data_IF_888925733808
#
_entry.id   IF_888925733808
#
_cell.length_a   1.000
_cell.length_b   1.000
_cell.length_c   1.000
_cell.angle_alpha   90.00
_cell.angle_beta   90.00
_cell.angle_gamma   90.00
#
_symmetry.space_group_name_H-M   'P 1'
#
loop_
_entity.id
_entity.type
_entity.pdbx_description
1 polymer ?
#
# COMPACT_ATOMS: atom_id res chain seq x y z
N UNK A 1 15.15 -20.20 -9.76
CA UNK A 1 13.86 -19.01 -9.79
C UNK A 1 14.17 -17.84 -10.54
N UNK A 2 13.68 -17.98 -11.37
CA UNK A 2 13.88 -16.13 -11.93
C UNK A 2 13.50 -14.87 -10.91
N UNK A 3 14.25 -14.27 -10.93
CA UNK A 3 13.09 -12.71 -10.52
C UNK A 3 12.50 -12.45 -11.30
N UNK A 4 10.81 -12.52 -11.15
CA UNK A 4 9.72 -12.30 -12.51
C UNK A 4 10.01 -10.72 -12.64
N UNK A 5 10.92 -10.11 -11.90
CA UNK A 5 11.16 -8.45 -12.20
C UNK A 5 12.21 -8.54 -12.52
N UNK A 6 11.90 -8.05 -13.79
CA UNK A 6 14.43 -7.36 -14.03
C UNK A 6 13.77 -5.90 -13.68
N UNK A 7 13.81 -5.48 -12.47
CA UNK A 7 14.53 -4.09 -12.06
C UNK A 7 15.18 -3.78 -11.91
N UNK A 8 15.79 -2.70 -13.68
CA UNK A 8 17.22 -2.47 -13.19
C UNK A 8 17.35 -1.04 -12.41
N UNK A 9 18.76 -0.85 -11.71
CA UNK A 9 18.26 0.29 -10.36
C UNK A 9 17.80 1.67 -11.29
N UNK A 10 18.44 2.00 -12.68
CA UNK A 10 17.62 3.09 -13.14
C UNK A 10 16.58 3.43 -13.28
N UNK A 11 15.72 2.54 -13.92
CA UNK A 11 14.24 2.37 -14.03
C UNK A 11 13.53 2.85 -12.58
N UNK A 12 13.99 2.05 -11.39
CA UNK A 12 13.61 2.18 -10.35
C UNK A 12 13.94 3.35 -9.99
N UNK A 13 14.73 4.17 -9.66
CA UNK A 13 15.13 5.14 -9.22
C UNK A 13 14.60 6.25 -10.37
N UNK A 14 14.05 6.28 -11.71
CA UNK A 14 13.32 7.53 -12.34
C UNK A 14 11.63 7.09 -12.05
N UNK A 15 11.55 5.87 -11.79
CA UNK A 15 9.99 5.44 -11.17
C UNK A 15 9.56 6.14 -9.90
N UNK A 16 10.82 6.43 -9.41
CA UNK A 16 10.69 6.80 -7.76
C UNK A 16 10.78 8.51 -7.53
N UNK A 17 11.85 8.85 -8.40
CA UNK A 17 11.46 10.31 -8.95
C UNK A 17 10.30 11.22 -9.16
N UNK A 18 9.81 10.02 -10.43
CA UNK A 18 8.54 10.41 -10.99
C UNK A 18 7.41 10.77 -10.04
N UNK A 19 7.23 9.56 -9.25
CA UNK A 19 6.26 9.34 -8.06
C UNK A 19 6.25 10.50 -7.38
N UNK A 20 7.75 10.73 -6.65
CA UNK A 20 7.71 11.71 -5.71
C UNK A 20 7.34 13.18 -6.04
N UNK A 21 7.63 13.24 -7.21
CA UNK A 21 7.51 14.90 -8.10
C UNK A 21 5.55 14.90 -8.46
N UNK A 22 5.26 13.57 -8.75
CA UNK A 22 3.60 13.90 -8.27
C UNK A 22 2.53 13.78 -6.73
N UNK A 23 3.65 13.12 -6.21
CA UNK A 23 2.94 13.34 -4.58
C UNK A 23 2.86 14.68 -4.14
N UNK A 24 3.89 15.80 -4.49
CA UNK A 24 4.11 16.76 -4.22
C UNK A 24 2.92 17.94 -4.87
N UNK A 25 2.09 17.41 -5.69
CA UNK A 25 1.05 17.73 -5.86
C UNK A 25 -0.48 17.72 -5.23
N UNK A 26 -0.30 16.65 -4.48
CA UNK A 26 -1.93 16.09 -4.15
C UNK A 26 -1.90 15.95 -2.83
N UNK A 27 -2.52 16.44 -2.17
CA UNK A 27 -3.04 16.66 -0.87
C UNK A 27 -3.49 15.22 0.08
N UNK A 28 -4.20 14.13 -1.07
CA UNK A 28 -4.45 12.93 -0.38
C UNK A 28 -3.74 11.78 -1.00
N UNK A 29 -3.45 10.59 -0.45
CA UNK A 29 -2.39 9.42 -0.93
C UNK A 29 -3.71 8.16 -0.67
N UNK A 30 -4.26 7.63 -2.09
CA UNK A 30 -4.27 6.76 -1.49
C UNK A 30 -4.07 4.97 -1.42
N UNK A 31 -3.91 4.53 -0.58
CA UNK A 31 -3.04 3.29 -0.88
C UNK A 31 -3.83 2.06 -0.70
N UNK A 32 -4.06 1.17 -2.18
CA UNK A 32 -4.52 0.11 -1.89
C UNK A 32 -3.75 -1.04 -1.94
N UNK A 33 -4.11 -2.33 -1.57
CA UNK A 33 -3.57 -3.35 -0.78
C UNK A 33 -4.81 -4.36 -0.98
N UNK A 34 -4.24 -5.25 -1.73
CA UNK A 34 -4.88 -7.07 -1.72
C UNK A 34 -5.12 -8.00 -0.48
N UNK A 35 -6.45 -7.99 -0.28
CA UNK A 35 -6.49 -8.60 1.40
C UNK A 35 -6.68 -9.81 1.66
N UNK A 36 -5.81 -10.33 0.33
CA UNK A 36 -5.05 -11.62 0.45
C UNK A 36 -3.97 -11.76 0.72
N UNK A 37 -2.96 -10.57 0.72
CA UNK A 37 -2.06 -10.93 1.27
C UNK A 37 -1.54 -9.09 1.51
N UNK A 38 -2.29 -8.26 2.42
CA UNK A 38 -2.21 -7.06 3.04
C UNK A 38 -0.56 -6.73 3.38
N UNK A 39 0.25 -7.26 3.68
CA UNK A 39 1.35 -6.59 4.21
C UNK A 39 2.29 -6.77 2.53
N UNK A 40 1.95 -8.32 1.90
CA UNK A 40 3.12 -7.86 1.05
C UNK A 40 2.46 -7.47 -0.33
N UNK A 41 1.67 -6.96 -0.21
CA UNK A 41 1.25 -5.73 -1.22
C UNK A 41 1.66 -4.26 -0.68
N UNK A 42 2.26 -4.41 0.23
CA UNK A 42 2.68 -2.80 1.07
C UNK A 42 4.24 -2.46 0.46
N UNK A 43 4.11 -1.19 -0.22
CA UNK A 43 5.56 -1.23 -0.74
C UNK A 43 6.31 -0.44 0.53
N UNK A 44 7.72 -1.13 0.89
CA UNK A 44 8.71 -0.98 1.90
C UNK A 44 8.49 0.39 2.29
N UNK A 45 8.83 1.52 1.08
CA UNK A 45 9.02 3.20 1.48
C UNK A 45 7.67 4.02 1.22
N UNK A 46 6.54 3.19 1.75
CA UNK A 46 5.03 4.22 1.09
C UNK A 46 5.02 5.35 2.24
N UNK A 47 5.64 4.91 3.33
CA UNK A 47 5.52 6.20 4.65
C UNK A 47 6.47 7.44 3.77
N UNK A 48 7.62 7.09 3.55
CA UNK A 48 8.78 8.15 3.34
C UNK A 48 7.84 8.49 2.04
N UNK A 49 7.01 8.05 0.94
CA UNK A 49 6.74 8.56 -0.07
C UNK A 49 5.57 9.62 0.51
N UNK A 50 4.72 8.89 1.51
CA UNK A 50 3.74 9.96 1.67
C UNK A 50 3.13 11.25 2.23
N UNK A 51 4.70 11.31 3.69
CA UNK A 51 5.10 11.66 4.24
C UNK A 51 3.81 12.75 5.33
N UNK A 52 3.53 13.68 4.93
CA UNK A 52 2.53 14.44 6.01
C UNK A 52 1.21 14.52 5.52
N UNK A 53 1.22 13.99 4.06
CA UNK A 53 0.12 13.73 3.33
C UNK A 53 -1.55 13.26 4.30
N UNK A 54 -2.37 13.36 3.49
CA UNK A 54 -3.61 12.55 4.01
C UNK A 54 -3.34 11.14 3.77
N UNK A 55 -3.33 10.06 4.22
CA UNK A 55 -3.33 8.94 3.80
C UNK A 55 -4.72 8.01 4.06
N UNK A 56 -5.39 7.40 2.99
CA UNK A 56 -6.18 6.89 3.14
C UNK A 56 -5.99 5.22 2.60
N UNK A 57 -6.01 3.98 3.51
CA UNK A 57 -5.56 2.72 3.20
C UNK A 57 -6.86 1.87 2.87
N UNK A 58 -7.31 1.35 1.87
CA UNK A 58 -7.93 0.41 1.30
C UNK A 58 -7.40 -0.86 1.26
N UNK A 59 -7.68 -1.54 1.50
CA UNK A 59 -7.99 -3.07 1.54
C UNK A 59 -8.86 -3.77 0.56
N UNK A 60 -8.54 -4.30 -0.94
CA UNK A 60 -9.41 -4.29 -2.19
C UNK A 60 -9.33 -6.16 -1.60
N UNK A 61 -10.76 -6.50 -2.94
CA UNK A 61 -11.17 -7.88 -2.66
C UNK A 61 -11.23 -8.62 -1.71
N UNK A 62 -12.21 -8.06 -0.01
CA UNK A 62 -12.08 -8.20 0.32
C UNK A 62 -13.22 -9.65 0.65
N UNK A 63 -14.41 -9.58 -0.95
CA UNK A 63 -14.46 -10.89 -0.98
C UNK A 63 -13.94 -12.18 -0.97
N UNK A 64 -12.72 -12.04 -1.38
CA UNK A 64 -11.66 -13.35 -1.52
C UNK A 64 -11.12 -13.80 0.08
N UNK A 65 -11.64 -13.08 1.18
CA UNK A 65 -11.19 -13.80 2.00
C UNK A 65 -12.35 -14.12 2.96
N UNK A 66 -12.31 -14.81 4.06
CA UNK A 66 -13.31 -15.30 5.07
C UNK A 66 -13.59 -14.19 6.05
N UNK A 67 -14.69 -14.28 6.83
CA UNK A 67 -15.12 -12.59 7.48
C UNK A 67 -14.12 -12.67 8.71
N UNK A 68 -13.78 -14.00 9.08
CA UNK A 68 -12.62 -14.17 10.57
C UNK A 68 -11.33 -13.18 9.96
N UNK A 69 -11.37 -13.76 8.97
CA UNK A 69 -9.77 -12.93 8.74
C UNK A 69 -9.80 -11.96 8.33
N UNK A 70 -11.04 -10.90 7.99
CA UNK A 70 -10.74 -10.16 7.63
C UNK A 70 -11.18 -9.04 9.25
N UNK A 71 -11.78 -9.02 9.93
CA UNK A 71 -11.90 -8.95 10.95
C UNK A 71 -10.76 -8.87 12.28
N UNK A 72 -9.57 -10.04 11.95
CA UNK A 72 -8.35 -9.75 12.54
C UNK A 72 -7.78 -9.27 11.44
N UNK A 73 -7.61 -8.99 10.19
CA UNK A 73 -6.58 -7.78 9.88
C UNK A 73 -7.06 -6.61 10.23
N UNK A 74 -8.30 -6.45 10.14
CA UNK A 74 -9.28 -5.17 10.89
C UNK A 74 -8.51 -4.74 11.84
N UNK A 75 -8.59 -5.21 13.07
CA UNK A 75 -8.10 -4.92 14.48
C UNK A 75 -6.28 -5.14 14.12
N UNK A 76 -5.92 -5.74 14.05
CA UNK A 76 -4.51 -5.76 13.59
C UNK A 76 -4.24 -4.43 13.06
N UNK A 77 -4.63 -3.89 12.07
CA UNK A 77 -4.40 -2.77 11.17
C UNK A 77 -4.49 -1.50 11.97
N UNK A 78 -4.96 -1.20 12.75
CA UNK A 78 -6.14 -0.48 13.47
C UNK A 78 -5.23 -0.10 14.84
N UNK A 79 -4.65 -1.76 15.38
CA UNK A 79 -3.48 -1.56 15.94
C UNK A 79 -2.29 -0.84 15.83
N UNK A 80 -1.87 -1.14 14.58
CA UNK A 80 -0.84 0.16 13.91
C UNK A 80 -1.00 1.13 13.94
N UNK A 81 -2.29 1.80 14.17
CA UNK A 81 -2.69 2.91 13.71
C UNK A 81 -3.38 3.40 12.46
N UNK A 82 -3.38 2.16 11.78
CA UNK A 82 -3.98 2.56 10.20
C UNK A 82 -5.88 2.96 10.60
N UNK A 83 -6.29 2.94 9.78
CA UNK A 83 -8.23 2.90 9.51
C UNK A 83 -8.18 2.23 7.77
N UNK A 84 -8.28 1.14 8.00
CA UNK A 84 -8.59 0.29 6.08
C UNK A 84 -9.95 0.29 6.04
N UNK A 85 -10.24 0.52 4.65
CA UNK A 85 -11.44 0.11 4.25
C UNK A 85 -11.76 -0.85 3.78
N UNK A 86 -12.64 -1.43 3.52
CA UNK A 86 -12.74 -2.68 2.94
C UNK A 86 -13.75 -2.56 1.88
N UNK A 87 -13.22 -3.48 0.40
CA UNK A 87 -13.91 -3.70 -0.62
C UNK A 87 -13.83 -4.72 -1.31
#
# INVERSE_FOLDING_TARGET
MTPAIQWYPGHIAKAEKALIEQLKRVDVVLEVRDARIPLATRHPRIDHWIGSKEHILVINRVDMIPSAARTAWETWLRAQGETPYFT
#
